data_IF_248585330148
#
_entry.id   IF_248585330148
#
_cell.length_a   1.000
_cell.length_b   1.000
_cell.length_c   1.000
_cell.angle_alpha   90.00
_cell.angle_beta   90.00
_cell.angle_gamma   90.00
#
_symmetry.space_group_name_H-M   'P 1'
#
loop_
_entity.id
_entity.type
_entity.pdbx_description
1 polymer ?
#
# COMPACT_ATOMS: atom_id res chain seq x y z
N UNK A 1 -0.31 -5.67 -10.77
CA UNK A 1 0.75 -5.73 -9.46
C UNK A 1 0.19 -4.38 -8.72
N UNK A 2 1.52 -4.79 -7.73
CA UNK A 2 1.28 -3.82 -6.25
C UNK A 2 2.60 -3.31 -6.17
N UNK A 3 2.81 -2.17 -5.63
CA UNK A 3 4.30 -1.58 -5.08
C UNK A 3 4.30 -1.66 -3.47
N UNK A 4 5.01 -2.60 -2.91
CA UNK A 4 5.49 -2.64 -1.49
C UNK A 4 6.81 -2.52 -0.84
N UNK A 5 7.06 -1.86 0.35
CA UNK A 5 7.85 -1.76 0.40
C UNK A 5 8.33 -2.68 1.50
N UNK A 6 9.12 -3.86 1.15
CA UNK A 6 9.42 -4.71 1.70
C UNK A 6 9.83 -4.83 2.83
N UNK A 7 11.18 -3.82 2.66
CA UNK A 7 12.24 -3.01 3.94
C UNK A 7 11.85 -2.82 5.00
N UNK A 8 10.02 -2.22 4.94
CA UNK A 8 9.27 -1.73 6.07
C UNK A 8 8.32 -2.58 6.65
N UNK A 9 8.22 -4.00 6.18
CA UNK A 9 6.95 -5.14 6.31
C UNK A 9 7.32 -5.36 7.88
N UNK A 10 6.39 -5.41 8.63
CA UNK A 10 6.12 -5.39 9.81
C UNK A 10 6.47 -4.30 11.12
N UNK A 11 6.80 -2.88 10.24
CA UNK A 11 6.80 -1.74 10.73
C UNK A 11 5.26 -1.38 10.74
N UNK A 12 4.93 -0.42 12.05
CA UNK A 12 3.44 0.35 11.90
C UNK A 12 3.65 1.89 12.15
N UNK A 13 3.04 2.69 11.87
CA UNK A 13 1.28 1.98 11.02
C UNK A 13 1.71 1.80 9.29
N UNK A 14 1.28 0.91 8.46
CA UNK A 14 0.58 0.48 7.64
C UNK A 14 0.19 1.44 6.83
N UNK A 15 0.92 2.09 5.46
CA UNK A 15 0.19 3.54 4.88
C UNK A 15 0.00 2.50 3.30
N UNK A 16 -1.46 2.85 2.62
CA UNK A 16 -1.39 2.92 1.52
C UNK A 16 -2.53 3.33 0.89
N UNK A 17 -1.70 3.76 -0.79
CA UNK A 17 -2.18 4.36 -1.45
C UNK A 17 -2.66 4.06 -2.88
N UNK A 18 -3.80 4.35 -3.26
CA UNK A 18 -4.04 4.49 -4.68
C UNK A 18 -4.13 4.95 -5.52
N UNK A 19 -3.24 5.08 -6.21
CA UNK A 19 -2.85 5.98 -7.33
C UNK A 19 -3.57 5.45 -8.89
N UNK A 20 -3.92 6.31 -10.02
CA UNK A 20 -3.93 6.00 -11.56
C UNK A 20 -2.72 4.91 -11.62
N UNK A 21 -3.30 3.91 -12.23
CA UNK A 21 -1.68 3.38 -13.07
C UNK A 21 -1.69 4.32 -13.88
N UNK A 22 -0.35 4.52 -14.53
CA UNK A 22 -0.53 4.71 -15.89
C UNK A 22 -0.78 4.41 -17.11
N UNK A 23 -0.90 4.50 -18.53
CA UNK A 23 -1.45 4.13 -19.53
C UNK A 23 -0.93 2.61 -19.50
N UNK A 24 0.43 2.41 -19.67
CA UNK A 24 1.36 1.77 -19.71
C UNK A 24 1.85 0.54 -18.22
N UNK A 25 1.00 1.14 -17.40
CA UNK A 25 1.03 0.69 -15.67
C UNK A 25 0.54 -0.45 -15.49
N UNK A 26 0.85 -1.62 -14.75
CA UNK A 26 0.05 -2.48 -13.69
C UNK A 26 -0.21 -2.03 -12.44
N UNK A 27 0.70 -1.11 -11.78
CA UNK A 27 0.80 -1.18 -10.31
C UNK A 27 -0.31 0.60 -10.08
N UNK A 28 -1.33 -0.01 -9.31
CA UNK A 28 -2.41 1.24 -8.90
C UNK A 28 -2.01 0.92 -7.05
N UNK A 29 -1.41 0.27 -6.63
CA UNK A 29 -1.19 0.52 -5.10
C UNK A 29 -0.06 0.44 -4.94
N UNK A 30 0.46 1.25 -3.73
CA UNK A 30 1.58 2.19 -3.37
C UNK A 30 0.98 1.59 -2.00
N UNK A 31 2.09 0.34 -1.07
CA UNK A 31 1.70 0.25 0.06
C UNK A 31 3.86 0.13 1.18
N UNK A 32 3.58 0.62 2.34
CA UNK A 32 4.71 0.87 3.13
C UNK A 32 4.03 0.94 4.44
N UNK A 33 5.01 0.20 5.17
CA UNK A 33 4.82 0.42 6.88
C UNK A 33 5.60 1.64 7.73
N UNK A 34 5.49 1.96 8.83
CA UNK A 34 6.06 2.80 9.48
C UNK A 34 6.68 4.30 8.68
N UNK A 35 8.06 4.26 8.25
CA UNK A 35 8.84 5.22 8.04
C UNK A 35 9.01 5.38 6.68
N UNK A 36 8.55 6.54 5.86
CA UNK A 36 8.79 6.09 3.87
C UNK A 36 10.41 6.61 3.97
N UNK A 37 10.62 6.13 2.52
CA UNK A 37 11.88 6.44 2.35
C UNK A 37 12.17 6.85 0.81
N UNK A 38 13.12 7.96 0.47
CA UNK A 38 12.73 8.08 -0.91
C UNK A 38 13.09 7.83 -1.62
N UNK A 39 14.01 6.39 -0.95
CA UNK A 39 15.25 5.76 -1.86
C UNK A 39 14.55 4.91 -2.99
N UNK A 40 15.18 4.84 -4.35
CA UNK A 40 14.97 4.20 -5.94
C UNK A 40 14.25 2.83 -5.30
N UNK A 41 14.70 1.92 -4.59
CA UNK A 41 14.60 0.85 -4.20
C UNK A 41 13.87 0.47 -3.15
N UNK A 42 13.14 1.49 -2.77
CA UNK A 42 12.53 1.28 -1.43
C UNK A 42 10.85 0.95 -1.80
N UNK A 43 10.39 0.85 -2.57
CA UNK A 43 8.64 0.11 -3.28
C UNK A 43 9.67 -1.11 -4.56
N UNK A 44 8.84 -2.60 -3.95
CA UNK A 44 9.19 -3.49 -5.12
C UNK A 44 7.71 -3.43 -5.23
N UNK A 45 7.39 -4.47 -6.81
CA UNK A 45 6.50 -4.45 -7.40
C UNK A 45 6.06 -5.98 -6.59
N UNK A 46 5.18 -6.42 -6.41
CA UNK A 46 4.87 -7.48 -5.76
C UNK A 46 3.24 -8.06 -6.64
N UNK A 47 2.70 -8.88 -6.40
CA UNK A 47 1.70 -9.75 -7.04
C UNK A 47 1.30 -9.88 -6.48
N UNK A 48 -0.51 -9.40 -6.65
CA UNK A 48 -1.54 -9.43 -5.58
C UNK A 48 -1.75 -10.48 -5.03
N UNK A 49 -1.59 -12.04 -5.69
CA UNK A 49 -1.86 -12.54 -4.65
C UNK A 49 -0.70 -13.19 -3.56
N UNK A 50 0.51 -12.32 -3.38
CA UNK A 50 1.71 -12.63 -2.34
C UNK A 50 1.41 -11.39 -1.21
N UNK A 51 0.54 -10.12 -1.90
CA UNK A 51 0.14 -9.49 -0.91
C UNK A 51 -0.88 -9.90 -0.41
N UNK A 52 -1.77 -10.75 -0.25
CA UNK A 52 -2.97 -11.62 0.68
C UNK A 52 -2.19 -12.49 1.56
N UNK A 53 -1.17 -13.22 1.31
CA UNK A 53 0.31 -13.50 2.36
C UNK A 53 0.52 -12.26 3.02
N UNK A 54 1.24 -11.55 2.42
CA UNK A 54 2.20 -10.76 3.11
C UNK A 54 1.51 -9.32 4.11
N UNK A 55 0.88 -8.92 3.92
CA UNK A 55 -0.56 -7.63 4.40
C UNK A 55 -1.79 -8.30 4.19
N UNK A 56 -2.23 -9.46 4.81
CA UNK A 56 -3.70 -9.25 4.20
C UNK A 56 -4.57 -8.45 5.12
N UNK A 57 -4.45 -7.25 6.10
CA UNK A 57 -5.25 -6.35 6.58
C UNK A 57 -5.51 -5.53 5.51
N UNK A 58 -4.55 -5.26 4.12
CA UNK A 58 -4.73 -4.33 3.37
C UNK A 58 -5.63 -4.54 2.28
N UNK A 59 -5.71 -6.29 2.27
CA UNK A 59 -6.80 -6.46 1.17
C UNK A 59 -7.95 -6.03 0.84
N UNK A 60 -8.54 -6.17 1.92
CA UNK A 60 -10.17 -5.17 2.14
C UNK A 60 -9.62 -4.29 1.80
N UNK A 61 -8.98 -3.41 1.55
CA UNK A 61 -9.27 -1.80 1.12
C UNK A 61 -8.33 -1.92 -0.53
N UNK A 62 -7.86 -2.91 -1.09
CA UNK A 62 -7.81 -3.09 -2.81
C UNK A 62 -8.92 -3.14 -3.77
N UNK A 63 -10.35 -2.89 -3.04
CA UNK A 63 -11.54 -2.42 -3.52
C UNK A 63 -11.81 -1.12 -3.73
N UNK A 64 -11.18 -0.52 -3.03
CA UNK A 64 -11.64 0.94 -2.99
C UNK A 64 -11.05 2.03 -3.97
N UNK A 65 -11.92 3.09 -4.61
CA UNK A 65 -11.63 3.71 -5.63
C UNK A 65 -10.11 4.43 -5.96
N UNK A 66 -9.68 4.90 -7.19
CA UNK A 66 -8.81 5.18 -7.34
C UNK A 66 -8.78 6.69 -6.68
N UNK A 67 -7.51 7.29 -6.11
CA UNK A 67 -7.20 8.79 -5.01
C UNK A 67 -7.83 7.89 -3.40
N UNK A 68 -7.88 6.67 -3.51
CA UNK A 68 -7.83 7.06 -1.86
C UNK A 68 -6.45 6.48 -0.79
N UNK A 69 -6.22 6.94 -0.10
CA UNK A 69 -5.42 6.71 1.08
C UNK A 69 -6.23 6.12 2.08
N UNK A 70 -5.17 5.25 2.83
CA UNK A 70 -5.18 4.70 4.17
C UNK A 70 -4.05 4.97 5.25
N UNK A 71 -4.27 4.62 6.28
CA UNK A 71 -3.49 4.26 7.46
C UNK A 71 -4.31 3.16 8.10
N UNK A 72 -3.55 2.00 8.77
CA UNK A 72 -3.62 1.47 10.17
C UNK A 72 -2.75 1.03 10.73
N UNK A 73 -2.92 0.59 11.83
CA UNK A 73 -1.71 0.45 12.85
C UNK A 73 -2.71 -1.25 13.25
N UNK A 74 -1.64 -1.97 14.23
CA UNK A 74 -2.04 -2.83 14.93
C UNK A 74 -2.74 -2.35 16.70
N UNK A 75 -2.46 -1.20 16.51
CA UNK A 75 -3.24 -0.81 18.08
C UNK A 75 -5.01 -0.18 17.43
N UNK A 76 -5.47 -0.71 16.49
CA UNK A 76 -6.57 -0.54 16.30
C UNK A 76 -7.09 1.24 15.56
N UNK A 77 -6.12 1.61 15.15
CA UNK A 77 -5.86 2.84 14.49
C UNK A 77 -6.86 2.45 13.19
N UNK A 78 -7.43 3.09 12.26
CA UNK A 78 -7.65 3.06 11.03
C UNK A 78 -8.18 4.26 10.57
N UNK A 79 -7.62 5.18 9.43
CA UNK A 79 -7.61 6.11 9.00
C UNK A 79 -7.87 6.13 6.98
N UNK A 80 -9.08 6.21 6.77
CA UNK A 80 -9.41 6.45 5.28
C UNK A 80 -9.62 7.29 4.40
N UNK A 81 -9.36 8.24 3.82
CA UNK A 81 -10.03 9.29 3.31
C UNK A 81 -9.33 9.28 1.69
N UNK A 82 -9.89 9.68 1.11
CA UNK A 82 -9.73 10.00 -0.39
C UNK A 82 -8.90 11.75 -0.96
N UNK A 83 -8.43 11.57 -1.73
CA UNK A 83 -7.53 12.56 -2.39
C UNK A 83 -8.23 13.17 -3.58
N UNK A 84 -9.33 14.10 -4.06
CA UNK A 84 -9.53 15.03 -4.57
C UNK A 84 -8.25 15.17 -5.98
#
# INVERSE_FOLDING_TARGET
MVALALSTLGCMPIHGVRQAAPEDGNISWFFYCGEYSDAKDFYQPVHTAHLSELLPAVVKYLRLPVGTRFIIDDQGYEDVWRVE
#
